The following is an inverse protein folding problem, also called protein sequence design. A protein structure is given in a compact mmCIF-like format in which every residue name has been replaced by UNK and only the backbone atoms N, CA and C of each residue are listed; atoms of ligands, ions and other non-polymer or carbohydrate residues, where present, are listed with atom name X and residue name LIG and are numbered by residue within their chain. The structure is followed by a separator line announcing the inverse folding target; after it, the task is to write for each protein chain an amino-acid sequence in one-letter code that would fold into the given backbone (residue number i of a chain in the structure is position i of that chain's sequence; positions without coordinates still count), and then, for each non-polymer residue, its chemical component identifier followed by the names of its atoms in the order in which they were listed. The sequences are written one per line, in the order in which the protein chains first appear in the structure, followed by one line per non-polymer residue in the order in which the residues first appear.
data_IF_935541314369
#
_entry.id   IF_935541314369
#
_cell.length_a   1.000
_cell.length_b   1.000
_cell.length_c   1.000
_cell.angle_alpha   90.00
_cell.angle_beta   90.00
_cell.angle_gamma   90.00
#
_symmetry.space_group_name_H-M   'P 1'
#
loop_
_entity.id
_entity.type
_entity.pdbx_description
1 polymer ?
#
# COMPACT_ATOMS: atom_id res chain seq x y z
N UNK A 1 -29.68 19.42 5.46
CA UNK A 1 -30.21 18.56 4.79
C UNK A 1 -28.89 17.39 4.52
N UNK A 2 -28.98 16.69 5.09
CA UNK A 2 -28.08 15.37 4.47
C UNK A 2 -26.40 15.32 5.45
N UNK A 3 -26.60 15.13 6.39
CA UNK A 3 -25.29 14.57 7.02
C UNK A 3 -24.72 13.61 6.22
N UNK A 4 -23.11 13.81 5.35
CA UNK A 4 -22.60 12.73 4.77
C UNK A 4 -21.95 12.23 6.40
N UNK A 5 -22.28 11.20 7.01
CA UNK A 5 -21.43 10.00 7.96
C UNK A 5 -20.09 9.48 6.78
N UNK A 6 -19.05 9.98 7.23
CA UNK A 6 -17.64 9.60 6.17
C UNK A 6 -17.71 8.06 7.23
N UNK A 7 -17.58 7.40 6.47
CA UNK A 7 -17.44 5.79 6.83
C UNK A 7 -15.72 5.74 6.75
N UNK A 8 -15.37 6.17 7.77
CA UNK A 8 -14.02 6.20 8.23
C UNK A 8 -13.29 4.78 8.36
N UNK A 9 -14.21 3.77 8.46
CA UNK A 9 -13.51 2.51 8.67
C UNK A 9 -12.82 1.51 7.45
N UNK A 10 -13.46 2.15 6.35
CA UNK A 10 -12.23 1.51 4.54
C UNK A 10 -11.40 2.48 4.06
N UNK A 11 -10.12 2.44 4.83
CA UNK A 11 -9.05 3.52 4.07
C UNK A 11 -9.63 2.69 2.22
N UNK A 12 -9.70 3.34 1.45
CA UNK A 12 -10.09 2.61 0.29
C UNK A 12 -8.69 2.52 -0.58
N UNK A 13 -8.32 0.61 -1.00
CA UNK A 13 -6.99 0.65 -1.49
C UNK A 13 -6.63 1.61 -2.05
N UNK A 14 -6.99 2.39 -3.17
CA UNK A 14 -6.11 3.28 -3.94
C UNK A 14 -5.60 4.21 -3.42
N UNK A 15 -5.84 4.76 -2.10
CA UNK A 15 -5.02 5.33 -1.22
C UNK A 15 -3.98 5.57 -0.61
N UNK A 16 -4.26 3.80 -0.29
CA UNK A 16 -3.25 3.03 0.39
C UNK A 16 -1.79 2.47 -0.78
N UNK A 17 -2.01 2.27 -2.01
CA UNK A 17 -1.54 2.33 -3.22
C UNK A 17 -0.97 3.55 -3.00
N UNK A 18 -1.19 4.76 -3.11
CA UNK A 18 -0.62 6.09 -3.46
C UNK A 18 0.63 6.17 -2.40
N UNK A 19 0.12 5.59 -1.31
CA UNK A 19 1.11 5.67 -0.46
C UNK A 19 2.04 4.92 -0.39
N UNK A 20 2.02 3.43 -0.50
CA UNK A 20 2.86 2.52 -0.70
C UNK A 20 4.05 2.46 -1.93
N UNK A 21 3.40 2.37 -3.33
CA UNK A 21 3.72 2.53 -4.00
C UNK A 21 5.27 3.31 -4.26
N UNK A 22 4.98 4.73 -4.15
CA UNK A 22 6.19 5.88 -4.00
C UNK A 22 7.28 5.60 -2.72
N UNK A 23 6.97 4.77 -2.15
CA UNK A 23 7.94 4.27 -0.89
C UNK A 23 9.00 3.07 -1.27
N UNK A 24 8.02 2.20 -2.37
CA UNK A 24 9.10 0.54 -2.24
C UNK A 24 9.77 1.38 -3.53
N UNK A 25 9.22 2.20 -4.63
CA UNK A 25 9.85 2.52 -6.05
C UNK A 25 11.73 3.66 -5.20
N UNK A 26 11.20 4.22 -4.53
CA UNK A 26 12.55 5.41 -3.61
C UNK A 26 13.48 3.80 -2.59
N UNK A 27 12.78 2.79 -2.39
CA UNK A 27 13.78 2.00 -1.58
C UNK A 27 14.61 0.99 -2.73
N UNK A 28 13.72 0.56 -3.77
CA UNK A 28 14.43 -0.14 -4.86
C UNK A 28 15.06 0.59 -5.82
N UNK A 29 14.99 1.60 -5.60
CA UNK A 29 15.80 2.56 -6.81
C UNK A 29 15.18 2.36 -8.24
N UNK A 30 13.92 2.21 -8.32
CA UNK A 30 13.05 1.89 -9.88
C UNK A 30 12.08 2.81 -9.70
N UNK A 31 11.55 2.98 -11.48
CA UNK A 31 10.16 3.51 -11.70
C UNK A 31 9.25 3.15 -10.64
N UNK A 32 8.06 4.24 -10.45
CA UNK A 32 6.84 3.86 -9.59
C UNK A 32 5.79 3.23 -10.54
N UNK A 33 5.74 3.49 -11.80
CA UNK A 33 5.17 2.23 -12.64
C UNK A 33 5.42 0.97 -12.51
N UNK A 34 6.84 0.82 -12.47
CA UNK A 34 7.13 -0.71 -12.25
C UNK A 34 6.83 -0.93 -11.28
N UNK A 35 7.12 -0.49 -10.35
CA UNK A 35 6.28 -1.47 -9.08
C UNK A 35 4.90 -1.63 -8.88
N UNK A 36 3.56 -0.16 -9.43
CA UNK A 36 2.26 -0.13 -9.59
C UNK A 36 2.06 -1.71 -10.52
N UNK A 37 2.35 -1.57 -11.51
CA UNK A 37 2.28 -3.23 -12.13
C UNK A 37 3.08 -4.32 -11.48
N UNK A 38 4.09 -4.27 -10.80
CA UNK A 38 4.54 -5.51 -9.81
C UNK A 38 2.87 -5.57 -8.91
N UNK A 39 2.93 -4.72 -8.18
CA UNK A 39 1.57 -5.12 -7.23
C UNK A 39 0.47 -5.21 -7.53
N UNK A 40 -0.02 -4.84 -8.60
CA UNK A 40 -1.26 -5.19 -9.69
C UNK A 40 -1.31 -6.30 -10.04
N UNK A 41 0.10 -7.48 -10.59
CA UNK A 41 0.17 -8.33 -10.71
C UNK A 41 0.22 -9.65 -9.61
N UNK A 42 0.39 -8.79 -8.34
CA UNK A 42 0.75 -9.95 -7.09
C UNK A 42 -0.58 -9.96 -6.80
N UNK A 43 -1.33 -8.56 -6.35
CA UNK A 43 -2.94 -8.60 -6.48
C UNK A 43 -3.91 -9.56 -6.95
N UNK A 44 -3.36 -9.91 -8.20
CA UNK A 44 -3.91 -10.59 -9.10
C UNK A 44 -3.88 -12.08 -8.99
N UNK A 45 -3.01 -12.30 -7.48
CA UNK A 45 -2.68 -13.88 -7.24
C UNK A 45 -1.43 -13.98 -7.99
N UNK A 46 -0.75 -13.24 -9.19
CA UNK A 46 0.51 -13.76 -9.64
C UNK A 46 1.90 -14.24 -8.44
N UNK A 47 2.57 -15.27 -8.95
CA UNK A 47 4.31 -15.41 -7.61
C UNK A 47 4.44 -14.74 -8.32
N UNK A 48 5.97 -14.43 -7.79
CA UNK A 48 7.51 -13.55 -8.08
C UNK A 48 7.89 -14.44 -9.23
N UNK A 49 8.05 -15.71 -8.97
CA UNK A 49 9.12 -16.52 -9.67
C UNK A 49 8.21 -16.31 -11.38
N UNK A 50 6.63 -16.43 -11.25
CA UNK A 50 5.79 -16.27 -12.37
C UNK A 50 5.94 -14.70 -13.11
N UNK A 51 6.14 -14.20 -11.85
CA UNK A 51 6.55 -12.18 -12.97
C UNK A 51 7.47 -12.42 -13.81
N UNK A 52 8.56 -12.85 -12.67
CA UNK A 52 10.10 -12.65 -12.56
C UNK A 52 10.18 -13.29 -14.13
N UNK A 53 9.30 -14.62 -14.67
CA UNK A 53 9.70 -15.26 -16.28
C UNK A 53 9.01 -15.20 -17.10
N UNK A 54 7.40 -13.93 -16.72
CA UNK A 54 6.72 -14.57 -17.81
C UNK A 54 5.89 -12.86 -18.01
N UNK A 55 6.07 -12.16 -16.87
CA UNK A 55 5.86 -10.64 -17.08
C UNK A 55 6.75 -9.82 -16.96
N UNK A 56 7.77 -9.66 -17.37
CA UNK A 56 8.96 -9.05 -17.59
C UNK A 56 8.87 -7.50 -17.64
N UNK A 57 8.14 -7.42 -19.01
CA UNK A 57 8.37 -6.28 -20.19
C UNK A 57 6.88 -6.02 -19.12
N UNK A 58 5.83 -6.02 -18.54
CA UNK A 58 5.18 -5.46 -18.35
C UNK A 58 5.36 -4.63 -16.78
N UNK A 59 6.41 -5.30 -16.07
CA UNK A 59 7.18 -4.85 -15.07
C UNK A 59 8.29 -3.66 -14.87
N UNK A 60 8.45 -3.42 -16.39
CA UNK A 60 9.93 -2.89 -16.94
C UNK A 60 10.82 -3.59 -16.79
N UNK A 61 10.95 -4.35 -16.45
CA UNK A 61 12.33 -5.68 -16.34
C UNK A 61 12.49 -5.86 -14.77
N UNK A 62 11.95 -5.37 -14.18
CA UNK A 62 12.51 -5.79 -12.08
C UNK A 62 12.90 -7.54 -12.55
N UNK A 63 14.02 -7.52 -11.87
CA UNK A 63 14.54 -9.01 -11.74
C UNK A 63 14.32 -9.49 -10.46
N UNK A 64 13.95 -10.58 -10.11
CA UNK A 64 14.08 -11.41 -9.25
C UNK A 64 14.30 -11.21 -8.03
N UNK A 65 14.98 -10.66 -7.57
CA UNK A 65 15.54 -9.99 -6.38
C UNK A 65 14.49 -9.13 -5.52
N UNK A 66 14.55 -7.90 -6.96
CA UNK A 66 13.82 -6.87 -6.70
C UNK A 66 12.06 -6.88 -6.13
N UNK A 67 11.44 -7.94 -7.37
CA UNK A 67 10.31 -8.23 -7.12
C UNK A 67 10.15 -9.09 -5.69
N UNK A 68 11.30 -10.30 -5.19
CA UNK A 68 11.17 -10.53 -3.45
C UNK A 68 11.08 -9.32 -3.02
N UNK A 69 11.81 -8.72 -2.72
CA UNK A 69 11.89 -7.16 -1.62
C UNK A 69 10.94 -6.80 -1.97
N UNK A 70 10.03 -6.31 -3.06
CA UNK A 70 8.92 -5.78 -3.52
C UNK A 70 7.87 -6.25 -2.61
N UNK A 71 7.61 -7.49 -3.02
CA UNK A 71 6.52 -8.77 -1.78
C UNK A 71 6.60 -8.33 -0.80
N UNK A 72 8.05 -8.59 -0.30
CA UNK A 72 8.14 -8.59 1.37
C UNK A 72 7.72 -7.04 2.02
N UNK A 73 7.81 -6.00 1.00
CA UNK A 73 8.09 -4.38 1.80
C UNK A 73 6.65 -4.25 1.39
N UNK A 74 5.55 -4.53 0.15
CA UNK A 74 4.45 -4.60 -0.02
C UNK A 74 3.14 -4.72 1.51
N UNK A 75 3.96 -6.39 1.38
CA UNK A 75 3.34 -7.23 2.72
C UNK A 75 3.18 -6.32 4.63
N UNK A 76 4.79 -5.79 4.44
CA UNK A 76 4.72 -4.78 5.82
C UNK A 76 4.29 -3.78 5.30
N UNK A 77 4.08 -3.05 4.50
CA UNK A 77 3.83 -1.81 4.46
C UNK A 77 1.96 -1.90 4.86
N UNK A 78 1.45 -2.61 3.86
CA UNK A 78 0.22 -2.92 4.14
C UNK A 78 -0.39 -3.13 5.27
N UNK A 79 0.17 -4.27 6.14
CA UNK A 79 0.10 -4.51 7.18
C UNK A 79 0.46 -3.20 8.49
N UNK A 80 1.71 -2.52 8.46
CA UNK A 80 1.56 -1.25 9.15
C UNK A 80 0.13 -0.18 8.62
N UNK A 81 -0.63 0.38 7.43
CA UNK A 81 -1.24 1.22 7.33
C UNK A 81 -2.51 0.43 7.77
N UNK A 82 -3.22 -1.08 8.06
CA UNK A 82 -3.91 -1.54 8.39
C UNK A 82 -3.88 -0.80 9.79
N UNK A 83 -2.77 -1.46 10.94
CA UNK A 83 -3.10 -1.13 11.87
C UNK A 83 -3.03 0.35 12.48
N UNK A 84 -2.49 1.31 11.50
CA UNK A 84 -2.56 2.39 11.34
C UNK A 84 -3.69 3.48 11.43
N UNK A 85 -5.06 2.20 10.07
CA UNK A 85 -6.23 2.39 10.58
C UNK A 85 -7.34 2.08 11.43
N UNK A 86 -6.84 0.61 12.21
CA UNK A 86 -7.33 0.23 13.46
C UNK A 86 -7.05 1.27 14.76
N UNK A 87 -5.85 1.73 14.36
CA UNK A 87 -5.69 2.61 15.90
C UNK A 87 -6.47 3.79 15.69
N UNK A 88 -6.71 4.71 14.68
CA UNK A 88 -7.46 5.63 14.13
C UNK A 88 -8.56 5.56 14.58
N UNK A 89 -9.48 4.35 14.13
CA UNK A 89 -10.77 3.86 14.40
C UNK A 89 -10.71 3.68 16.34
N UNK A 90 -9.96 2.91 16.67
CA UNK A 90 -10.18 2.73 18.40
C UNK A 90 -10.05 4.12 19.15
N UNK A 91 -9.04 5.29 18.21
CA UNK A 91 -9.15 6.28 19.17
C UNK A 91 -10.89 7.47 18.97
N UNK A 92 -11.28 7.48 17.76
CA UNK A 92 -11.75 7.99 17.57
C UNK A 92 -13.54 7.53 18.15
N UNK A 93 -13.57 6.08 18.30
CA UNK A 93 -14.63 5.35 18.98
C UNK A 93 -14.34 6.08 20.57
N UNK A 94 -13.40 6.85 20.62
CA UNK A 94 -13.27 6.96 22.29
C UNK A 94 -14.14 8.06 22.35
N UNK A 95 -13.73 9.22 21.13
CA UNK A 95 -14.12 10.52 21.21
C UNK A 95 -12.44 11.38 21.44
N UNK A 96 -11.33 10.82 21.33
CA UNK A 96 -10.40 11.07 21.70
C UNK A 96 -9.26 11.75 20.61
N UNK A 97 -10.05 11.30 19.13
CA UNK A 97 -9.63 11.68 17.91
C UNK A 97 -9.47 13.54 17.50
N UNK A 98 -8.18 14.33 17.93
CA UNK A 98 -8.07 15.49 17.69
C UNK A 98 -7.89 15.21 16.29
N UNK A 99 -7.91 16.67 15.52
CA UNK A 99 -7.25 16.72 14.36
C UNK A 99 -5.68 16.60 14.15
N UNK A 100 -5.12 17.27 15.63
CA UNK A 100 -3.56 17.29 15.55
C UNK A 100 -2.99 15.91 15.75
N UNK A 101 -3.52 15.16 16.72
CA UNK A 101 -3.42 13.61 16.82
C UNK A 101 -3.30 12.63 15.53
N UNK A 102 -4.46 12.97 15.07
CA UNK A 102 -4.51 12.60 13.29
C UNK A 102 -3.10 12.58 12.36
N UNK A 103 -2.94 13.88 12.13
CA UNK A 103 -2.24 14.84 11.62
C UNK A 103 -0.67 13.87 12.06
N UNK A 104 -0.74 13.58 13.44
CA UNK A 104 0.83 12.53 13.72
C UNK A 104 0.80 11.22 13.62
N UNK A 105 -0.49 10.80 13.06
CA UNK A 105 -0.23 9.02 12.86
C UNK A 105 -0.79 9.16 11.41
N UNK A 106 -0.90 10.36 10.65
CA UNK A 106 -0.88 10.11 9.14
C UNK A 106 0.36 9.96 8.58
#
# INVERSE_FOLDING_TARGET
MTTETTDTTHIPPDVLQRKIVPSIAKELGVGGSQVAAAVALLDEGATVPFIARYRKEVTGNLDDTQLRTLEERLRYLRELEERRAAVLASIEEQGKLTDALRMTIE
#
